data_IF_728643778751
#
_entry.id   IF_728643778751
#
_cell.length_a   1.000
_cell.length_b   1.000
_cell.length_c   1.000
_cell.angle_alpha   90.00
_cell.angle_beta   90.00
_cell.angle_gamma   90.00
#
_symmetry.space_group_name_H-M   'P 1'
#
loop_
_entity.id
_entity.type
_entity.pdbx_description
1 polymer ?
#
# COMPACT_ATOMS: atom_id res chain seq x y z
N UNK A 1 17.11 -33.52 58.49
CA UNK A 1 16.95 -32.90 57.73
C UNK A 1 16.17 -33.72 56.70
N UNK A 2 14.86 -33.56 56.51
CA UNK A 2 13.82 -33.98 55.81
C UNK A 2 13.42 -33.31 54.49
N UNK A 3 13.47 -34.77 53.98
CA UNK A 3 13.26 -33.63 51.69
C UNK A 3 11.75 -33.45 52.05
N UNK A 4 11.60 -32.97 51.26
CA UNK A 4 9.75 -32.60 51.28
C UNK A 4 9.57 -33.16 50.22
N UNK A 5 8.28 -34.03 50.52
CA UNK A 5 7.58 -34.80 50.08
C UNK A 5 6.90 -34.35 48.69
N UNK A 6 7.45 -35.28 47.56
CA UNK A 6 7.24 -34.75 46.46
C UNK A 6 5.79 -35.92 46.08
N UNK A 7 4.96 -35.95 46.79
CA UNK A 7 4.05 -36.50 46.18
C UNK A 7 3.37 -35.87 45.11
N UNK A 8 3.19 -36.98 44.30
CA UNK A 8 2.49 -36.91 42.63
C UNK A 8 1.22 -36.06 42.70
N UNK A 9 0.44 -35.98 44.07
CA UNK A 9 -0.92 -35.24 43.94
C UNK A 9 -0.89 -33.52 44.01
N UNK A 10 0.60 -32.77 44.39
CA UNK A 10 0.67 -31.78 44.37
C UNK A 10 1.07 -31.29 42.80
N UNK A 11 1.44 -31.98 42.11
CA UNK A 11 1.69 -31.78 40.72
C UNK A 11 0.43 -31.90 39.59
N UNK A 12 -0.20 -32.85 40.20
CA UNK A 12 -1.30 -32.83 39.31
C UNK A 12 -2.46 -31.93 39.69
N UNK A 13 -2.35 -31.48 41.23
CA UNK A 13 -2.87 -30.11 41.80
C UNK A 13 -2.89 -28.80 40.74
N UNK A 14 -1.71 -28.47 40.32
CA UNK A 14 -0.35 -27.35 39.67
C UNK A 14 -1.29 -27.61 38.13
N UNK A 15 -1.30 -29.07 37.40
CA UNK A 15 -1.85 -29.32 36.07
C UNK A 15 -3.53 -29.11 36.16
N UNK A 16 -4.43 -29.37 37.30
CA UNK A 16 -5.62 -29.00 37.05
C UNK A 16 -6.14 -27.50 37.05
N UNK A 17 -5.24 -26.47 37.91
CA UNK A 17 -5.72 -25.02 38.17
C UNK A 17 -4.52 -24.42 37.07
N UNK A 18 -3.62 -24.65 35.98
CA UNK A 18 -3.63 -24.03 34.98
C UNK A 18 -4.43 -24.49 34.01
N UNK A 19 -5.11 -25.72 33.60
CA UNK A 19 -6.22 -26.21 32.89
C UNK A 19 -7.42 -25.07 33.19
N UNK A 20 -7.88 -25.18 34.23
CA UNK A 20 -8.79 -24.12 34.54
C UNK A 20 -8.77 -22.53 34.28
N UNK A 21 -7.54 -22.49 34.69
CA UNK A 21 -6.93 -20.39 34.38
C UNK A 21 -7.26 -20.46 32.53
N UNK A 22 -6.69 -21.86 31.67
CA UNK A 22 -7.06 -21.81 30.49
C UNK A 22 -8.47 -21.86 29.84
N UNK A 23 -9.35 -22.37 30.62
CA UNK A 23 -10.65 -21.81 30.16
C UNK A 23 -11.19 -20.53 30.38
N UNK A 24 -10.83 -20.14 31.64
CA UNK A 24 -11.64 -18.50 31.52
C UNK A 24 -10.70 -17.78 30.60
N UNK A 25 -9.44 -17.74 29.91
CA UNK A 25 -9.17 -17.05 28.65
C UNK A 25 -9.73 -17.58 27.64
N UNK A 26 -10.06 -19.08 27.38
CA UNK A 26 -11.07 -19.36 26.02
C UNK A 26 -12.26 -18.39 25.75
N UNK A 27 -12.63 -18.02 27.09
CA UNK A 27 -14.55 -17.83 27.04
C UNK A 27 -14.02 -16.31 27.15
N UNK A 28 -12.81 -15.34 27.34
CA UNK A 28 -12.76 -13.96 27.54
C UNK A 28 -11.88 -13.70 25.46
N UNK A 29 -11.36 -14.51 25.00
CA UNK A 29 -11.02 -14.71 23.50
C UNK A 29 -12.14 -14.82 23.08
N UNK A 30 -12.71 -15.78 23.13
CA UNK A 30 -14.11 -15.98 22.14
C UNK A 30 -15.06 -15.00 22.35
N UNK A 31 -15.45 -14.64 23.82
CA UNK A 31 -16.11 -13.48 23.76
C UNK A 31 -15.84 -11.66 22.88
N UNK A 32 -14.34 -11.62 22.99
CA UNK A 32 -13.88 -10.50 22.41
C UNK A 32 -13.95 -10.65 20.78
N UNK A 33 -13.86 -12.42 20.36
CA UNK A 33 -13.98 -12.33 19.10
C UNK A 33 -15.40 -12.24 18.60
N UNK A 34 -16.38 -12.85 19.20
CA UNK A 34 -17.96 -12.62 19.14
C UNK A 34 -18.23 -11.02 19.05
N UNK A 35 -17.57 -10.08 20.00
CA UNK A 35 -17.85 -9.12 20.07
C UNK A 35 -17.43 -7.98 18.48
N UNK A 36 -16.12 -8.64 18.30
CA UNK A 36 -15.82 -7.77 16.56
C UNK A 36 -16.69 -8.66 15.83
N UNK A 37 -16.84 -9.56 15.44
CA UNK A 37 -17.79 -10.26 14.62
C UNK A 37 -19.14 -9.52 14.66
N UNK A 38 -19.82 -9.12 16.12
CA UNK A 38 -20.71 -8.31 15.96
C UNK A 38 -20.45 -6.94 15.31
N UNK A 39 -19.53 -6.43 15.73
CA UNK A 39 -19.23 -4.84 14.90
C UNK A 39 -18.82 -4.93 13.55
N UNK A 40 -18.39 -6.02 13.21
CA UNK A 40 -17.92 -6.33 11.59
C UNK A 40 -19.61 -6.38 10.77
N UNK A 41 -20.38 -6.90 11.37
CA UNK A 41 -22.25 -7.14 10.97
C UNK A 41 -23.11 -6.06 10.89
N UNK A 42 -23.21 -5.51 11.63
CA UNK A 42 -23.56 -4.54 12.30
C UNK A 42 -23.34 -3.24 12.33
N UNK A 43 -22.04 -2.56 11.87
CA UNK A 43 -21.63 -1.37 11.60
C UNK A 43 -21.55 -0.72 10.27
N UNK A 44 -21.18 -1.69 9.12
CA UNK A 44 -22.32 -1.65 7.80
C UNK A 44 -23.02 -1.24 7.59
N UNK A 45 -24.19 -1.65 8.51
CA UNK A 45 -25.95 -1.27 8.48
C UNK A 45 -26.36 -0.05 8.81
N UNK A 46 -25.13 0.61 9.31
CA UNK A 46 -26.06 1.99 9.89
C UNK A 46 -25.45 3.27 9.58
N UNK A 47 -24.35 3.26 8.45
CA UNK A 47 -23.95 4.63 7.92
C UNK A 47 -22.74 4.33 6.59
N UNK A 48 -22.72 5.15 5.66
CA UNK A 48 -22.07 5.01 4.89
C UNK A 48 -20.34 6.15 5.58
N UNK A 49 -19.43 5.29 6.42
CA UNK A 49 -17.57 5.11 6.00
C UNK A 49 -17.04 5.90 6.61
N UNK A 50 -16.04 6.60 7.45
CA UNK A 50 -15.21 5.93 7.58
C UNK A 50 -13.82 5.40 8.78
N UNK A 51 -14.69 5.68 9.96
CA UNK A 51 -14.29 6.33 11.07
C UNK A 51 -14.03 5.38 11.80
N UNK A 52 -14.50 4.03 11.99
CA UNK A 52 -15.27 3.09 12.88
C UNK A 52 -14.15 1.65 12.24
N UNK A 53 -13.80 1.86 10.66
CA UNK A 53 -12.97 0.64 10.31
C UNK A 53 -11.01 0.92 10.57
N UNK A 54 -11.18 2.46 10.90
CA UNK A 54 -9.73 3.17 11.62
C UNK A 54 -9.80 2.50 12.98
N UNK A 55 -10.73 2.71 13.91
CA UNK A 55 -10.71 2.51 15.30
C UNK A 55 -10.77 1.32 15.54
N UNK A 56 -11.61 0.38 14.72
CA UNK A 56 -11.49 -0.98 14.57
C UNK A 56 -10.30 -1.94 14.62
N UNK A 57 -9.38 -1.15 13.51
CA UNK A 57 -8.09 -1.61 13.46
C UNK A 57 -7.35 -1.07 14.28
N UNK A 58 -7.30 0.15 14.91
CA UNK A 58 -6.50 0.43 15.90
C UNK A 58 -6.39 -0.53 17.13
N UNK A 59 -8.05 -0.90 17.37
CA UNK A 59 -8.27 -1.86 18.11
C UNK A 59 -7.82 -2.96 18.28
N UNK A 60 -8.12 -3.82 17.23
CA UNK A 60 -7.13 -4.93 16.97
C UNK A 60 -5.72 -5.01 16.79
N UNK A 61 -5.12 -3.91 16.37
CA UNK A 61 -3.56 -3.88 16.66
C UNK A 61 -2.96 -3.86 17.93
N UNK A 62 -3.96 -2.75 18.58
CA UNK A 62 -3.72 -3.48 20.20
C UNK A 62 -3.75 -4.55 20.60
N UNK A 63 -4.93 -4.45 20.90
CA UNK A 63 -5.18 -6.39 21.06
C UNK A 63 -4.19 -7.39 20.56
N UNK A 64 -3.67 -7.50 19.21
CA UNK A 64 -2.55 -8.12 18.85
C UNK A 64 -1.57 -7.60 19.68
N UNK A 65 -0.60 -6.51 20.09
CA UNK A 65 0.25 -6.08 20.51
C UNK A 65 0.14 -6.79 21.88
N UNK A 66 -1.14 -6.59 22.99
CA UNK A 66 -1.32 -7.14 24.01
C UNK A 66 -1.01 -8.72 24.06
N UNK A 67 -1.28 -9.19 22.82
CA UNK A 67 -1.33 -10.72 22.72
C UNK A 67 -0.05 -11.24 22.53
N UNK A 68 0.57 -10.61 21.72
CA UNK A 68 2.03 -10.58 21.14
C UNK A 68 3.30 -11.01 22.60
N UNK A 69 2.76 -9.81 23.31
CA UNK A 69 3.44 -9.17 24.66
C UNK A 69 3.27 -9.90 25.80
N UNK A 70 1.81 -10.86 26.00
CA UNK A 70 1.64 -12.13 26.84
C UNK A 70 2.18 -13.05 26.30
N UNK A 71 2.21 -13.30 25.12
CA UNK A 71 2.76 -14.37 24.84
C UNK A 71 4.51 -14.86 24.77
N UNK A 72 4.97 -13.38 24.66
CA UNK A 72 6.27 -13.26 25.21
C UNK A 72 7.07 -13.13 27.00
N UNK A 73 6.12 -12.43 27.43
CA UNK A 73 6.37 -12.73 28.77
C UNK A 73 6.22 -13.90 29.62
N UNK A 74 5.44 -14.60 29.00
CA UNK A 74 5.02 -16.22 28.92
C UNK A 74 6.04 -17.19 29.02
N UNK A 75 6.99 -16.70 27.67
CA UNK A 75 7.92 -17.65 27.18
C UNK A 75 8.66 -16.96 28.27
N UNK A 76 9.65 -16.07 28.62
CA UNK A 76 10.23 -15.35 28.87
C UNK A 76 10.03 -15.83 30.25
N UNK A 77 8.81 -16.16 31.62
CA UNK A 77 8.85 -16.62 32.49
C UNK A 77 9.16 -18.17 32.68
N UNK A 78 8.72 -18.65 31.36
CA UNK A 78 9.51 -20.04 31.08
C UNK A 78 10.41 -20.59 31.48
N UNK A 79 11.52 -19.55 30.77
CA UNK A 79 12.64 -19.65 30.69
C UNK A 79 13.18 -19.52 32.01
N UNK A 80 12.82 -18.62 32.57
CA UNK A 80 13.31 -17.99 33.73
C UNK A 80 12.85 -19.14 34.69
N UNK A 81 11.69 -19.61 34.54
CA UNK A 81 11.71 -20.80 35.61
C UNK A 81 12.63 -22.15 35.22
N UNK A 82 12.63 -22.12 34.18
CA UNK A 82 13.46 -23.29 33.88
C UNK A 82 15.43 -22.85 34.25
N UNK A 83 15.89 -21.60 34.17
CA UNK A 83 16.78 -21.12 34.74
C UNK A 83 16.98 -21.32 36.00
N UNK A 84 16.12 -21.30 36.47
CA UNK A 84 16.03 -21.28 38.56
C UNK A 84 15.85 -22.31 38.89
N UNK A 85 14.93 -23.49 38.37
CA UNK A 85 15.42 -25.00 38.05
C UNK A 85 16.88 -25.58 38.32
N UNK A 86 17.65 -25.43 36.71
CA UNK A 86 18.76 -25.58 36.59
C UNK A 86 20.14 -25.02 37.73
N UNK A 87 19.54 -23.87 37.75
CA UNK A 87 20.34 -22.91 39.37
C UNK A 87 20.98 -24.10 40.34
N UNK A 88 19.39 -24.35 41.01
CA UNK A 88 19.11 -25.13 42.16
C UNK A 88 19.66 -26.42 42.19
N UNK A 89 19.69 -27.05 40.65
CA UNK A 89 20.36 -28.34 41.06
C UNK A 89 21.54 -28.15 40.68
N UNK A 90 22.44 -26.93 40.43
CA UNK A 90 23.70 -26.82 40.84
C UNK A 90 24.28 -26.36 41.86
N UNK A 91 23.49 -25.93 42.79
CA UNK A 91 23.97 -26.17 44.57
C UNK A 91 23.89 -27.10 45.31
N UNK A 92 23.19 -28.51 44.34
CA UNK A 92 23.38 -29.71 45.01
C UNK A 92 24.44 -31.05 45.18
N UNK A 93 25.51 -30.24 44.55
CA UNK A 93 27.03 -30.15 44.88
C UNK A 93 27.50 -32.22 44.16
N UNK A 94 27.53 -32.28 42.72
CA UNK A 94 28.24 -33.05 42.94
C UNK A 94 28.95 -32.54 40.49
N UNK A 95 30.33 -32.02 40.61
CA UNK A 95 30.82 -31.72 39.18
C UNK A 95 31.55 -32.81 38.58
N UNK A 96 30.09 -32.89 37.77
CA UNK A 96 30.64 -33.49 36.16
C UNK A 96 30.39 -32.42 35.51
N UNK A 97 31.28 -32.23 34.00
CA UNK A 97 31.46 -31.32 33.61
C UNK A 97 30.87 -31.86 32.45
N UNK A 98 29.54 -32.25 32.23
CA UNK A 98 28.70 -32.56 30.59
C UNK A 98 28.65 -31.00 30.20
N UNK A 99 29.38 -30.96 29.36
CA UNK A 99 29.16 -29.84 28.40
C UNK A 99 27.35 -29.96 28.27
N UNK A 100 27.01 -28.75 28.28
CA UNK A 100 25.69 -28.45 27.15
C UNK A 100 26.04 -28.38 26.19
N UNK A 101 25.95 -29.41 25.42
CA UNK A 101 25.72 -29.72 24.36
C UNK A 101 25.51 -28.25 23.43
N UNK A 102 25.49 -27.75 22.40
CA UNK A 102 24.35 -26.94 21.80
C UNK A 102 23.14 -28.01 20.92
N UNK A 103 23.59 -29.13 20.70
CA UNK A 103 22.60 -30.26 20.98
C UNK A 103 21.31 -30.50 21.63
N UNK A 104 21.85 -30.10 23.29
CA UNK A 104 20.53 -30.22 24.23
C UNK A 104 19.44 -29.18 23.75
N UNK A 105 20.69 -27.78 23.81
CA UNK A 105 19.70 -26.54 23.25
C UNK A 105 18.58 -26.98 22.06
N UNK A 106 19.12 -27.38 21.39
CA UNK A 106 18.81 -27.06 19.88
C UNK A 106 17.55 -28.73 19.88
N UNK A 107 17.70 -29.43 20.64
CA UNK A 107 17.10 -30.85 20.88
C UNK A 107 15.75 -29.96 21.76
N UNK A 108 15.73 -29.23 22.42
CA UNK A 108 14.75 -28.57 23.40
C UNK A 108 13.58 -27.33 22.41
N UNK A 109 14.03 -26.90 21.50
CA UNK A 109 14.23 -26.21 20.33
C UNK A 109 12.69 -27.21 19.58
N UNK A 110 12.95 -28.57 19.40
CA UNK A 110 12.80 -29.12 18.75
C UNK A 110 11.31 -29.94 19.23
N UNK A 111 11.60 -29.97 20.75
CA UNK A 111 10.05 -30.17 21.50
C UNK A 111 8.80 -29.47 21.98
N UNK A 112 9.34 -28.33 21.55
CA UNK A 112 8.39 -27.42 22.12
C UNK A 112 6.91 -27.56 20.94
N UNK A 113 5.96 -28.08 21.95
CA UNK A 113 4.68 -28.76 21.63
C UNK A 113 4.00 -28.23 20.47
N UNK A 114 4.34 -28.82 19.40
CA UNK A 114 3.25 -28.63 18.08
C UNK A 114 1.85 -28.34 18.06
N UNK A 115 1.32 -27.91 19.41
CA UNK A 115 0.22 -27.70 20.02
C UNK A 115 -0.50 -26.26 19.67
N UNK A 116 0.32 -25.29 19.47
CA UNK A 116 -0.69 -23.66 19.43
C UNK A 116 -0.39 -23.09 18.11
N UNK A 117 0.00 -23.81 17.11
CA UNK A 117 -0.13 -22.86 16.08
C UNK A 117 -0.96 -22.37 15.12
N UNK A 118 -1.80 -23.32 15.74
CA UNK A 118 -3.00 -23.57 14.03
C UNK A 118 -4.05 -22.65 14.09
N UNK A 119 -4.09 -21.74 15.49
CA UNK A 119 -5.13 -20.63 15.08
C UNK A 119 -4.50 -19.17 14.93
N UNK A 120 -3.53 -19.24 14.81
CA UNK A 120 -2.65 -18.11 14.54
C UNK A 120 -2.66 -17.82 12.89
N UNK A 121 -2.59 -18.83 12.06
CA UNK A 121 -2.35 -19.34 11.22
C UNK A 121 -4.15 -18.78 10.33
N UNK A 122 -5.06 -19.76 11.06
CA UNK A 122 -5.87 -19.63 10.47
C UNK A 122 -6.82 -18.12 10.34
N UNK A 123 -6.59 -17.61 11.66
CA UNK A 123 -6.75 -16.00 11.82
C UNK A 123 -5.91 -15.42 10.66
N UNK A 124 -5.04 -15.12 10.64
CA UNK A 124 -3.91 -13.49 9.64
C UNK A 124 -4.10 -14.57 8.39
N UNK A 125 -4.77 -16.29 8.07
CA UNK A 125 -5.05 -15.66 6.60
C UNK A 125 -6.39 -15.47 6.20
N UNK A 126 -7.57 -15.43 7.46
CA UNK A 126 -9.09 -14.65 7.62
C UNK A 126 -8.81 -13.66 7.12
N UNK A 127 -8.09 -12.68 8.30
CA UNK A 127 -7.65 -11.41 8.37
C UNK A 127 -7.13 -10.77 6.92
N UNK A 128 -6.10 -11.35 6.16
CA UNK A 128 -5.38 -11.11 5.40
C UNK A 128 -6.61 -11.49 3.86
N UNK A 129 -7.69 -12.40 4.16
CA UNK A 129 -8.59 -12.59 3.02
C UNK A 129 -9.49 -11.67 3.18
N UNK A 130 -9.95 -11.39 4.04
CA UNK A 130 -10.58 -10.16 3.97
C UNK A 130 -10.29 -8.50 4.27
N UNK A 131 -9.51 -8.79 4.65
CA UNK A 131 -8.72 -7.34 3.79
C UNK A 131 -8.58 -7.41 2.05
N UNK A 132 -8.58 -8.60 1.52
CA UNK A 132 -8.25 -8.53 0.34
C UNK A 132 -9.59 -8.21 -0.47
N UNK A 133 -10.74 -9.19 -0.30
CA UNK A 133 -11.95 -8.30 -0.37
C UNK A 133 -12.39 -6.85 -0.02
N UNK A 134 -12.32 -6.81 1.02
CA UNK A 134 -12.42 -5.01 1.51
C UNK A 134 -11.59 -4.12 0.20
N UNK A 135 -10.24 -4.48 0.02
CA UNK A 135 -9.44 -3.39 -1.29
C UNK A 135 -9.90 -3.93 -2.40
N UNK A 136 -10.18 -4.99 -2.85
CA UNK A 136 -11.13 -5.50 -3.95
C UNK A 136 -12.26 -4.30 -4.48
N UNK A 137 -13.17 -4.23 -3.07
CA UNK A 137 -14.24 -3.70 -3.50
C UNK A 137 -14.00 -2.23 -3.82
N UNK A 138 -13.13 -1.79 -2.89
CA UNK A 138 -12.68 -0.44 -3.26
C UNK A 138 -11.98 0.25 -4.23
N UNK A 139 -11.22 -1.20 -4.90
CA UNK A 139 -10.72 -0.67 -6.40
C UNK A 139 -11.26 -0.88 -7.27
N UNK A 140 -12.94 -1.74 -7.18
CA UNK A 140 -13.78 -1.76 -8.12
C UNK A 140 -14.62 -0.63 -8.19
N UNK A 141 -15.05 -0.05 -6.79
CA UNK A 141 -15.46 0.86 -6.92
C UNK A 141 -14.68 2.74 -7.39
N UNK A 142 -13.57 2.57 -7.74
CA UNK A 142 -12.48 3.85 -8.06
C UNK A 142 -12.54 3.62 -9.36
N UNK A 143 -12.18 2.36 -10.01
CA UNK A 143 -11.86 1.97 -11.28
C UNK A 143 -13.79 2.42 -11.73
N UNK A 144 -14.92 2.20 -11.37
CA UNK A 144 -16.28 2.69 -11.61
C UNK A 144 -16.32 3.94 -12.09
N UNK A 145 -16.37 4.74 -10.98
CA UNK A 145 -15.70 6.33 -11.33
C UNK A 145 -15.31 6.60 -12.53
N UNK A 146 -14.08 6.30 -12.69
CA UNK A 146 -12.98 6.57 -13.88
C UNK A 146 -13.82 6.27 -14.90
N UNK A 147 -14.37 5.11 -14.96
CA UNK A 147 -15.08 4.45 -16.48
C UNK A 147 -16.20 5.38 -16.35
N UNK A 148 -16.92 5.98 -15.88
CA UNK A 148 -18.00 6.84 -15.58
C UNK A 148 -17.61 8.31 -16.46
N UNK A 149 -16.33 8.76 -15.56
CA UNK A 149 -15.29 10.11 -16.22
C UNK A 149 -15.40 10.27 -17.77
N UNK A 150 -14.60 8.74 -18.04
CA UNK A 150 -14.13 8.44 -19.51
C UNK A 150 -15.44 8.36 -20.27
N UNK A 151 -16.38 7.41 -20.09
CA UNK A 151 -17.77 7.74 -20.67
C UNK A 151 -18.32 9.37 -20.82
N UNK A 152 -18.28 10.29 -19.56
CA UNK A 152 -18.25 11.48 -19.85
C UNK A 152 -17.42 12.27 -21.24
N UNK A 153 -16.67 11.92 -20.75
CA UNK A 153 -16.01 12.75 -22.27
C UNK A 153 -16.14 11.98 -23.59
N UNK A 154 -16.32 10.96 -23.67
CA UNK A 154 -16.31 10.20 -24.86
C UNK A 154 -17.77 10.53 -25.58
N UNK A 155 -18.78 11.06 -24.55
CA UNK A 155 -20.25 11.11 -25.07
C UNK A 155 -21.20 9.83 -25.57
N UNK A 156 -21.86 9.92 -26.07
CA UNK A 156 -22.54 8.89 -26.90
C UNK A 156 -22.29 8.86 -28.52
N UNK A 157 -21.16 9.91 -28.89
CA UNK A 157 -21.09 9.99 -30.38
C UNK A 157 -19.90 8.77 -31.06
N UNK A 158 -20.43 8.20 -32.06
CA UNK A 158 -19.85 6.94 -32.33
C UNK A 158 -18.51 8.08 -33.19
N UNK A 159 -17.27 7.17 -33.02
CA UNK A 159 -16.10 7.33 -33.70
C UNK A 159 -15.41 8.73 -33.43
N UNK A 160 -15.52 9.20 -32.21
CA UNK A 160 -14.86 10.29 -31.92
C UNK A 160 -13.05 10.42 -32.30
N UNK A 161 -12.06 11.40 -33.47
CA UNK A 161 -10.97 11.25 -33.05
C UNK A 161 -9.97 11.36 -31.74
N UNK A 162 -9.13 10.52 -31.74
CA UNK A 162 -8.58 10.41 -30.27
C UNK A 162 -7.73 11.46 -29.93
N UNK A 163 -7.49 12.42 -31.07
CA UNK A 163 -7.15 13.87 -30.07
C UNK A 163 -7.85 15.12 -29.47
N UNK A 164 -9.23 14.35 -30.12
CA UNK A 164 -10.53 15.49 -29.72
C UNK A 164 -11.20 14.61 -28.42
N UNK A 165 -11.05 13.10 -28.24
CA UNK A 165 -10.93 12.94 -26.86
C UNK A 165 -10.12 13.01 -25.70
N UNK A 166 -8.81 13.47 -26.35
CA UNK A 166 -8.17 13.57 -25.14
C UNK A 166 -7.96 15.26 -25.51
N UNK A 167 -8.10 16.02 -25.79
CA UNK A 167 -8.66 17.57 -25.38
C UNK A 167 -9.89 17.50 -24.53
N UNK A 168 -10.63 16.53 -25.26
CA UNK A 168 -12.18 16.62 -23.98
C UNK A 168 -11.87 16.27 -23.09
N UNK A 169 -10.91 15.18 -22.24
CA UNK A 169 -10.33 15.10 -21.33
C UNK A 169 -9.61 15.80 -20.29
N UNK A 170 -8.42 16.34 -21.25
CA UNK A 170 -7.90 17.49 -20.28
C UNK A 170 -8.81 18.94 -19.82
N UNK A 171 -9.68 19.34 -20.62
CA UNK A 171 -10.56 20.20 -20.12
C UNK A 171 -11.89 19.81 -19.34
N UNK A 172 -11.95 18.59 -19.50
CA UNK A 172 -13.08 17.83 -17.97
C UNK A 172 -12.15 17.95 -17.30
N UNK A 173 -11.22 17.56 -16.71
CA UNK A 173 -10.17 17.21 -15.57
C UNK A 173 -10.15 18.90 -15.08
N UNK A 174 -9.94 19.56 -15.83
CA UNK A 174 -9.37 20.67 -15.39
C UNK A 174 -10.60 21.47 -14.51
N UNK A 175 -11.81 21.42 -15.44
CA UNK A 175 -13.24 22.02 -15.12
C UNK A 175 -13.60 21.35 -13.66
N UNK A 176 -13.37 20.14 -13.32
CA UNK A 176 -13.72 19.15 -12.61
C UNK A 176 -12.41 19.38 -10.91
N UNK A 177 -11.50 19.86 -11.35
CA UNK A 177 -10.68 20.15 -9.88
C UNK A 177 -10.42 21.62 -9.52
N UNK A 178 -10.58 22.18 -10.47
CA UNK A 178 -10.09 24.14 -10.81
C UNK A 178 -10.88 24.43 -9.60
N UNK A 179 -12.38 24.07 -9.26
CA UNK A 179 -13.30 24.75 -8.21
C UNK A 179 -12.72 24.22 -6.87
N UNK A 180 -12.39 22.94 -7.02
CA UNK A 180 -12.62 21.98 -6.00
C UNK A 180 -10.71 22.56 -5.21
N UNK A 181 -9.53 22.63 -5.83
CA UNK A 181 -8.64 22.99 -5.30
C UNK A 181 -8.62 24.28 -4.87
N UNK A 182 -9.55 25.52 -5.19
CA UNK A 182 -9.98 26.89 -4.58
C UNK A 182 -10.11 26.26 -3.30
N UNK A 183 -11.52 25.67 -3.00
CA UNK A 183 -11.63 24.99 -1.90
C UNK A 183 -11.16 24.71 -0.48
N UNK A 184 -9.96 23.70 -1.51
CA UNK A 184 -9.40 22.95 -0.17
C UNK A 184 -7.59 23.24 -0.16
N UNK A 185 -7.39 23.83 -1.21
CA UNK A 185 -5.69 24.66 -0.68
C UNK A 185 -5.94 25.61 0.28
N UNK A 186 -6.84 26.32 0.52
CA UNK A 186 -6.79 26.66 1.66
C UNK A 186 -6.68 26.55 3.36
N UNK A 187 -6.94 25.20 3.39
CA UNK A 187 -6.92 24.51 4.75
C UNK A 187 -5.70 24.07 5.50
N UNK A 188 -4.98 24.76 5.87
CA UNK A 188 -4.06 24.58 6.57
C UNK A 188 -4.30 23.41 7.50
N UNK A 189 -3.25 22.51 7.58
CA UNK A 189 -3.53 21.16 8.38
C UNK A 189 -4.35 19.99 7.75
N UNK A 190 -3.91 19.66 6.80
CA UNK A 190 -4.21 18.61 6.41
C UNK A 190 -3.73 17.01 7.11
N UNK A 191 -4.04 16.58 8.41
CA UNK A 191 -3.45 16.04 9.42
C UNK A 191 -2.21 15.01 9.06
N UNK A 192 -1.21 14.62 9.46
CA UNK A 192 -0.39 14.06 9.34
C UNK A 192 -0.33 12.90 8.60
N UNK A 193 -1.53 11.96 9.62
CA UNK A 193 -1.74 10.59 9.28
C UNK A 193 -2.45 10.31 8.04
N UNK A 194 -2.50 11.54 7.19
CA UNK A 194 -3.32 11.08 5.93
C UNK A 194 -2.62 10.94 4.84
N UNK A 195 -0.99 11.55 4.80
CA UNK A 195 -0.03 11.69 3.98
C UNK A 195 0.43 10.47 3.63
N UNK A 196 0.29 8.95 3.97
CA UNK A 196 1.04 8.01 3.40
C UNK A 196 0.10 7.29 2.49
N UNK A 197 -1.47 6.87 2.74
CA UNK A 197 -2.58 6.13 1.47
C UNK A 197 -3.43 7.29 1.24
N UNK A 198 -3.23 7.71 -0.11
CA UNK A 198 -3.85 8.66 -0.49
C UNK A 198 -4.32 8.21 -1.82
N UNK A 199 -5.45 7.96 -2.02
CA UNK A 199 -6.16 6.83 -2.87
C UNK A 199 -6.51 8.14 -3.90
N UNK A 200 -6.36 7.80 -5.62
CA UNK A 200 -7.12 8.93 -6.36
C UNK A 200 -8.63 9.42 -6.41
N UNK A 201 -9.75 8.93 -5.81
CA UNK A 201 -10.45 9.68 -5.64
C UNK A 201 -10.20 10.51 -4.01
N UNK A 202 -9.47 10.90 -3.74
CA UNK A 202 -8.71 11.45 -2.57
C UNK A 202 -8.38 12.96 -3.56
N UNK A 203 -7.38 12.68 -4.62
CA UNK A 203 -7.17 13.59 -5.76
C UNK A 203 -8.53 14.38 -6.59
N UNK A 204 -9.24 13.25 -6.68
CA UNK A 204 -10.31 14.06 -7.33
C UNK A 204 -11.47 14.93 -6.57
N UNK A 205 -11.35 14.50 -5.65
CA UNK A 205 -12.40 15.21 -4.74
C UNK A 205 -11.89 16.09 -4.24
N UNK A 206 -10.58 16.07 -3.44
CA UNK A 206 -9.80 17.25 -2.69
C UNK A 206 -9.04 18.11 -4.05
N UNK A 207 -8.45 17.86 -5.13
CA UNK A 207 -7.27 18.44 -5.91
C UNK A 207 -6.54 19.55 -5.05
N UNK A 208 -5.94 18.23 -3.72
CA UNK A 208 -4.85 19.12 -2.77
C UNK A 208 -3.35 19.18 -3.15
N UNK A 209 -3.26 18.15 -3.66
CA UNK A 209 -1.63 17.56 -4.72
C UNK A 209 -1.16 18.52 -5.54
N UNK A 210 -1.86 20.27 -5.39
CA UNK A 210 -1.77 20.91 -6.75
C UNK A 210 -1.64 20.37 -8.06
N UNK A 211 -0.53 20.40 -9.36
CA UNK A 211 -0.37 19.50 -10.53
C UNK A 211 -0.26 18.27 -10.41
N UNK A 212 -0.40 17.86 -9.27
CA UNK A 212 0.68 16.30 -9.39
C UNK A 212 -1.21 15.28 -9.26
N UNK A 213 -2.46 15.77 -8.38
CA UNK A 213 -3.34 15.48 -8.33
C UNK A 213 -4.41 15.24 -9.95
N UNK A 214 -3.94 16.77 -10.63
CA UNK A 214 -4.41 17.01 -11.45
C UNK A 214 -3.70 16.14 -12.94
N UNK A 215 -2.85 15.78 -12.77
CA UNK A 215 -2.14 15.09 -13.91
C UNK A 215 -2.60 13.36 -13.61
N UNK A 216 -2.34 12.99 -12.25
CA UNK A 216 -2.80 11.87 -12.06
C UNK A 216 -3.99 11.42 -12.19
N UNK A 217 -5.57 12.49 -11.76
CA UNK A 217 -6.96 12.64 -11.84
C UNK A 217 -7.27 11.82 -13.72
N UNK A 218 -6.55 13.15 -14.69
CA UNK A 218 -6.26 13.00 -16.18
C UNK A 218 -5.41 11.59 -16.31
N UNK A 219 -4.35 11.10 -16.21
CA UNK A 219 -3.68 10.24 -16.16
C UNK A 219 -5.14 8.53 -16.04
N UNK A 220 -5.76 8.60 -15.01
CA UNK A 220 -6.81 7.53 -14.99
C UNK A 220 -7.93 7.34 -15.69
N UNK A 221 -8.15 9.09 -15.76
CA UNK A 221 -9.86 8.99 -16.94
C UNK A 221 -9.29 8.72 -18.27
N UNK A 222 -8.19 8.76 -18.74
CA UNK A 222 -7.24 8.52 -20.09
C UNK A 222 -6.87 6.81 -20.06
N UNK A 223 -6.73 6.43 -19.44
CA UNK A 223 -6.23 4.72 -18.78
C UNK A 223 -7.45 4.23 -19.25
N UNK A 224 -8.67 4.84 -18.36
CA UNK A 224 -9.90 3.72 -18.63
C UNK A 224 -10.91 3.89 -20.06
N UNK A 225 -10.33 4.92 -20.28
CA UNK A 225 -10.04 5.01 -22.40
C UNK A 225 -9.61 4.61 -22.96
N UNK A 226 -8.56 3.50 -22.15
CA UNK A 226 -7.44 2.54 -22.80
C UNK A 226 -6.43 3.16 -23.66
N UNK A 227 -6.08 4.78 -23.02
CA UNK A 227 -4.61 5.45 -23.51
C UNK A 227 -4.00 4.87 -23.10
N UNK A 228 -2.34 4.85 -23.83
CA UNK A 228 -0.75 4.70 -23.17
C UNK A 228 -0.85 5.88 -22.49
N UNK A 229 -0.54 6.35 -21.30
CA UNK A 229 -0.34 6.70 -20.78
C UNK A 229 0.86 7.58 -19.97
N UNK A 230 2.18 8.46 -19.70
CA UNK A 230 3.30 8.34 -18.95
C UNK A 230 2.94 9.83 -18.18
N UNK A 231 3.44 9.92 -16.99
CA UNK A 231 3.54 11.13 -16.08
C UNK A 231 5.01 11.42 -16.40
N UNK A 232 5.14 13.12 -16.62
CA UNK A 232 6.52 13.98 -16.71
C UNK A 232 6.58 14.55 -15.16
N UNK A 233 7.53 14.75 -14.84
CA UNK A 233 8.19 15.32 -14.11
C UNK A 233 8.87 16.17 -14.57
N UNK A 234 8.52 17.73 -14.93
CA UNK A 234 8.83 18.85 -15.72
C UNK A 234 10.02 19.20 -15.41
N UNK A 235 11.18 19.72 -15.81
CA UNK A 235 12.23 20.54 -15.38
C UNK A 235 12.41 21.89 -15.79
N UNK A 236 12.66 22.89 -15.04
CA UNK A 236 12.99 24.70 -15.65
C UNK A 236 13.54 24.56 -15.81
N UNK A 237 14.37 25.69 -16.28
CA UNK A 237 15.87 26.16 -16.77
C UNK A 237 16.86 25.88 -15.36
N UNK A 238 16.51 25.79 -14.63
CA UNK A 238 17.24 25.58 -13.25
C UNK A 238 18.15 23.73 -13.18
N UNK A 239 16.87 23.11 -13.84
CA UNK A 239 17.10 21.59 -13.91
C UNK A 239 16.53 20.73 -12.46
N UNK A 240 15.80 22.04 -11.64
CA UNK A 240 15.20 20.94 -10.76
C UNK A 240 13.42 20.80 -11.33
N UNK A 241 12.57 20.13 -10.70
CA UNK A 241 11.31 19.28 -10.93
C UNK A 241 10.35 20.52 -10.39
N UNK A 242 9.64 21.34 -11.11
CA UNK A 242 8.87 21.89 -10.59
C UNK A 242 7.03 21.88 -10.84
N UNK A 243 7.01 21.12 -12.17
CA UNK A 243 5.50 20.47 -12.82
C UNK A 243 5.51 19.36 -12.78
N UNK A 244 4.24 18.58 -12.78
CA UNK A 244 4.00 17.42 -13.44
C UNK A 244 3.18 17.68 -14.70
N UNK A 245 3.50 17.09 -15.59
CA UNK A 245 2.46 17.12 -16.79
C UNK A 245 2.00 15.66 -17.05
N UNK A 246 1.42 15.25 -18.04
CA UNK A 246 1.01 14.05 -18.78
C UNK A 246 1.36 14.15 -20.17
N UNK A 247 1.81 12.41 -20.59
CA UNK A 247 1.90 12.83 -21.89
C UNK A 247 0.95 11.33 -22.10
N UNK A 248 -0.08 11.15 -23.19
CA UNK A 248 -0.69 10.33 -23.89
C UNK A 248 -0.42 10.29 -25.39
N UNK A 249 -0.10 8.43 -25.32
CA UNK A 249 -0.21 8.33 -26.48
C UNK A 249 -1.38 8.42 -27.54
N UNK A 250 -1.48 9.39 -28.39
CA UNK A 250 -2.81 9.76 -29.28
C UNK A 250 -1.98 9.56 -31.13
N UNK A 251 -2.80 9.01 -31.83
CA UNK A 251 -2.79 8.85 -33.55
C UNK A 251 -1.57 8.54 -33.79
N UNK A 252 -0.84 7.64 -32.88
CA UNK A 252 0.51 7.10 -33.24
C UNK A 252 1.83 7.86 -32.67
N UNK A 253 1.25 8.90 -31.63
CA UNK A 253 2.47 9.71 -31.37
C UNK A 253 2.31 10.04 -30.08
N UNK A 254 3.06 10.05 -29.39
CA UNK A 254 3.15 10.82 -27.51
C UNK A 254 2.60 12.35 -27.55
N UNK A 255 2.07 12.89 -27.28
CA UNK A 255 1.25 14.06 -27.17
C UNK A 255 1.52 14.83 -25.44
N UNK A 256 1.90 15.64 -25.28
CA UNK A 256 1.83 16.58 -23.87
C UNK A 256 0.97 17.51 -23.57
N UNK A 257 -0.03 16.84 -22.59
CA UNK A 257 -1.06 17.75 -21.91
C UNK A 257 -0.69 18.29 -20.20
N UNK A 258 -1.42 19.30 -20.17
CA UNK A 258 -1.51 19.79 -18.94
C UNK A 258 -2.86 20.29 -18.49
N UNK A 259 -3.49 19.35 -17.61
CA UNK A 259 -5.01 19.36 -17.38
C UNK A 259 -5.34 20.62 -15.87
N UNK A 260 -3.73 21.06 -15.44
CA UNK A 260 -3.83 22.20 -14.05
C UNK A 260 -4.40 23.38 -15.30
N UNK A 261 -3.46 24.03 -16.73
CA UNK A 261 -3.73 24.72 -17.27
C UNK A 261 -4.98 24.64 -17.96
N UNK A 262 -5.72 23.68 -18.15
CA UNK A 262 -6.66 23.34 -18.92
C UNK A 262 -5.57 23.16 -20.71
N UNK A 263 -4.71 23.07 -20.60
CA UNK A 263 -3.32 23.09 -21.71
C UNK A 263 -2.59 21.66 -22.63
N UNK A 264 -2.95 22.05 -23.72
CA UNK A 264 -2.13 20.96 -24.79
C UNK A 264 -1.76 22.14 -25.85
N UNK A 265 -0.66 21.41 -26.86
CA UNK A 265 0.09 22.76 -28.01
C UNK A 265 -0.51 21.58 -29.05
N UNK A 266 -0.44 22.77 -29.85
CA UNK A 266 -0.97 22.48 -31.62
C UNK A 266 0.69 22.93 -32.36
N UNK A 267 0.79 22.08 -33.09
CA UNK A 267 2.07 21.96 -33.99
C UNK A 267 1.48 23.18 -35.14
N UNK A 268 2.51 23.79 -36.19
CA UNK A 268 2.04 24.52 -37.62
C UNK A 268 1.25 23.24 -37.88
N UNK A 269 0.97 22.50 -38.17
CA UNK A 269 0.47 21.25 -39.30
C UNK A 269 -0.94 20.98 -38.57
N UNK A 270 -1.36 21.18 -37.58
CA UNK A 270 -2.24 21.63 -37.01
C UNK A 270 -2.86 19.99 -35.94
N UNK A 271 -1.32 19.30 -35.82
CA UNK A 271 -1.23 18.02 -35.22
C UNK A 271 -1.23 18.85 -33.59
N UNK A 272 -1.23 17.64 -32.58
CA UNK A 272 -0.97 18.14 -31.00
C UNK A 272 0.91 17.79 -31.01
N UNK A 273 1.33 18.53 -29.69
CA UNK A 273 2.83 18.79 -29.74
C UNK A 273 3.43 17.14 -28.99
N UNK A 274 4.14 16.68 -29.17
CA UNK A 274 4.70 16.06 -27.98
C UNK A 274 5.65 17.09 -27.04
N UNK A 275 6.11 16.30 -26.07
CA UNK A 275 7.23 16.71 -24.75
C UNK A 275 8.25 17.41 -25.58
N UNK A 276 8.70 16.43 -26.48
CA UNK A 276 10.21 16.82 -27.45
C UNK A 276 9.70 17.94 -28.27
N UNK A 277 8.38 18.39 -28.99
CA UNK A 277 8.71 19.10 -29.80
C UNK A 277 7.89 20.53 -29.10
N UNK A 278 7.51 20.32 -27.80
CA UNK A 278 7.48 21.27 -27.20
C UNK A 278 8.96 22.00 -26.70
N UNK A 279 9.34 21.30 -25.97
CA UNK A 279 11.11 21.49 -25.32
C UNK A 279 11.63 21.91 -26.58
N UNK A 280 12.34 21.90 -28.10
CA UNK A 280 12.94 22.25 -28.49
C UNK A 280 12.52 23.40 -28.71
N UNK A 281 11.57 23.62 -28.99
CA UNK A 281 10.43 25.35 -29.95
C UNK A 281 10.10 25.99 -28.65
N UNK A 282 10.47 25.74 -27.23
CA UNK A 282 9.42 26.61 -26.47
C UNK A 282 9.12 28.14 -26.41
N UNK A 283 10.20 28.74 -27.30
CA UNK A 283 9.76 29.81 -27.85
C UNK A 283 8.83 30.51 -28.58
N UNK A 284 8.45 29.50 -29.37
CA UNK A 284 6.55 29.38 -30.42
C UNK A 284 5.88 29.18 -29.34
N UNK A 285 5.82 27.39 -28.86
CA UNK A 285 5.00 27.47 -28.14
C UNK A 285 4.48 28.43 -26.68
N UNK A 286 5.56 28.93 -26.13
CA UNK A 286 4.96 29.93 -25.43
C UNK A 286 4.17 31.33 -25.34
N UNK A 287 3.40 31.15 -26.58
CA UNK A 287 2.80 31.98 -27.15
C UNK A 287 1.42 30.94 -26.79
N UNK A 288 0.88 29.77 -26.56
CA UNK A 288 -0.21 29.37 -26.35
C UNK A 288 0.20 29.13 -25.00
N UNK A 289 0.47 29.51 -24.08
CA UNK A 289 -0.05 29.25 -22.50
C UNK A 289 -0.88 29.94 -22.07
N UNK A 290 -1.72 30.15 -21.32
CA UNK A 290 -2.81 30.85 -20.61
C UNK A 290 -1.97 32.45 -20.14
N UNK A 291 -2.79 33.20 -19.59
CA UNK A 291 -1.97 34.86 -19.04
C UNK A 291 -2.11 34.60 -17.79
N UNK A 292 -2.13 33.42 -16.94
CA UNK A 292 -1.54 32.82 -15.57
C UNK A 292 -0.86 32.17 -15.50
N UNK A 293 0.03 31.53 -16.58
CA UNK A 293 1.42 30.44 -16.82
C UNK A 293 2.00 30.60 -15.91
N UNK A 294 2.85 29.98 -14.91
CA UNK A 294 3.96 30.51 -14.29
C UNK A 294 5.08 29.99 -15.65
N UNK A 295 5.87 31.19 -15.28
CA UNK A 295 7.25 31.03 -16.57
C UNK A 295 8.61 30.47 -16.39
N UNK A 296 8.24 29.81 -14.54
CA UNK A 296 9.11 28.59 -14.49
C UNK A 296 8.95 27.33 -15.24
N UNK A 297 7.66 27.44 -15.92
CA UNK A 297 7.54 26.24 -16.09
C UNK A 297 7.61 25.95 -17.52
N UNK A 298 9.28 25.64 -18.23
CA UNK A 298 9.93 26.37 -19.44
C UNK A 298 10.13 25.16 -20.26
N UNK A 299 9.43 23.64 -19.63
CA UNK A 299 10.00 22.58 -21.11
C UNK A 299 11.03 21.98 -21.09
N UNK A 300 12.05 22.46 -20.10
CA UNK A 300 13.70 22.64 -20.46
C UNK A 300 14.24 21.29 -20.15
N UNK A 301 13.28 20.18 -20.21
CA UNK A 301 13.56 19.20 -19.79
C UNK A 301 12.54 18.25 -19.02
N UNK A 302 12.76 16.85 -19.06
CA UNK A 302 11.60 15.47 -18.66
C UNK A 302 12.42 14.71 -17.42
N UNK A 303 11.39 14.19 -16.27
CA UNK A 303 12.17 12.85 -15.91
C UNK A 303 10.42 12.39 -16.10
N UNK A 304 10.90 10.95 -16.40
CA UNK A 304 9.43 10.17 -16.00
C UNK A 304 9.56 9.21 -14.86
N UNK A 305 10.41 8.74 -14.76
CA UNK A 305 10.86 7.77 -12.90
C UNK A 305 11.96 8.61 -12.24
N UNK A 306 11.53 8.90 -11.09
CA UNK A 306 12.80 9.50 -10.46
C UNK A 306 13.31 7.45 -9.50
N UNK A 307 14.03 7.45 -10.36
CA UNK A 307 14.83 6.04 -10.04
C UNK A 307 15.68 6.00 -8.74
N UNK A 308 16.21 7.39 -8.11
CA UNK A 308 16.36 7.27 -7.03
C UNK A 308 15.64 7.77 -5.66
N UNK A 309 14.47 7.54 -5.92
CA UNK A 309 13.30 7.81 -4.70
C UNK A 309 13.59 6.76 -3.55
N UNK A 310 14.04 5.81 -3.72
CA UNK A 310 14.09 5.05 -2.81
C UNK A 310 15.41 3.99 -3.33
N UNK A 311 16.16 4.43 -2.15
CA UNK A 311 17.98 4.17 -2.42
C UNK A 311 18.12 2.63 -3.18
N UNK A 312 17.05 1.55 -2.19
CA UNK A 312 17.92 0.15 -2.57
C UNK A 312 16.53 -0.36 -3.35
N UNK A 313 15.76 0.11 -3.48
CA UNK A 313 14.35 -0.98 -4.27
C UNK A 313 14.29 0.06 -5.84
N UNK A 314 14.27 1.19 -5.96
CA UNK A 314 14.02 1.66 -7.48
C UNK A 314 15.35 1.63 -8.01
N UNK A 315 16.65 1.11 -8.18
CA UNK A 315 17.85 0.73 -8.64
C UNK A 315 18.02 -0.58 -8.60
N UNK A 316 17.47 -1.56 -7.99
CA UNK A 316 16.89 -2.75 -8.22
C UNK A 316 16.21 -3.14 -8.78
N UNK A 317 15.08 -2.81 -9.16
CA UNK A 317 13.76 -2.06 -10.12
C UNK A 317 13.98 -1.85 -11.12
N UNK A 318 15.08 -1.40 -11.54
CA UNK A 318 15.65 -0.44 -13.04
C UNK A 318 16.34 -1.67 -13.23
N UNK A 319 17.43 -2.13 -12.41
CA UNK A 319 18.29 -3.37 -13.04
C UNK A 319 17.63 -4.55 -13.44
N UNK A 320 16.21 -4.87 -12.76
CA UNK A 320 15.61 -5.75 -13.36
C UNK A 320 14.54 -5.52 -14.71
N UNK A 321 14.07 -4.54 -14.95
CA UNK A 321 13.70 -3.99 -15.97
C UNK A 321 14.58 -3.86 -17.57
N UNK A 322 15.85 -3.28 -17.29
CA UNK A 322 17.16 -3.44 -18.05
C UNK A 322 17.16 -4.93 -18.86
N UNK A 323 16.99 -6.12 -17.74
CA UNK A 323 17.23 -6.85 -18.63
C UNK A 323 15.85 -7.24 -19.82
N UNK A 324 15.30 -6.59 -20.13
CA UNK A 324 13.84 -6.76 -20.96
C UNK A 324 13.73 -5.58 -21.77
N UNK A 325 14.31 -4.34 -21.81
CA UNK A 325 14.21 -2.63 -21.69
C UNK A 325 15.89 -2.56 -22.37
N UNK A 326 15.68 -1.38 -23.23
CA UNK A 326 16.63 -1.08 -24.02
C UNK A 326 16.74 0.00 -23.00
N UNK A 327 18.64 0.69 -23.12
CA UNK A 327 18.52 2.15 -22.00
C UNK A 327 17.11 3.76 -22.72
N UNK A 328 16.91 3.08 -23.28
CA UNK A 328 16.10 4.61 -24.09
C UNK A 328 15.31 4.30 -23.51
N UNK A 329 14.25 3.04 -23.77
CA UNK A 329 13.20 2.92 -23.27
C UNK A 329 12.73 3.24 -21.49
N UNK A 330 13.92 2.74 -21.04
CA UNK A 330 14.45 2.67 -19.60
C UNK A 330 13.94 4.55 -19.30
N UNK A 331 14.65 5.02 -20.10
CA UNK A 331 14.84 6.99 -19.36
C UNK A 331 13.18 7.32 -20.02
N UNK A 332 12.61 6.79 -20.70
CA UNK A 332 10.76 6.70 -21.15
C UNK A 332 10.35 6.84 -20.10
N UNK A 333 10.35 5.33 -19.46
CA UNK A 333 9.49 4.48 -18.55
C UNK A 333 9.41 5.47 -17.54
N UNK A 334 7.71 5.56 -17.59
CA UNK A 334 6.98 6.11 -16.21
C UNK A 334 6.12 5.28 -15.47
N UNK A 335 6.97 4.93 -14.16
CA UNK A 335 6.29 3.95 -12.88
C UNK A 335 5.41 4.14 -12.59
N UNK A 336 5.01 5.56 -12.46
CA UNK A 336 4.12 6.32 -12.00
C UNK A 336 2.62 5.42 -12.53
N UNK A 337 1.89 6.09 -13.56
CA UNK A 337 0.82 5.23 -14.17
C UNK A 337 0.43 4.26 -13.56
N UNK A 338 1.51 2.82 -13.61
CA UNK A 338 1.13 1.71 -13.12
C UNK A 338 0.69 1.88 -10.94
N UNK A 339 1.28 2.34 -10.44
CA UNK A 339 1.63 2.62 -8.97
C UNK A 339 -0.46 3.48 -8.80
N UNK A 340 -0.90 3.83 -9.82
CA UNK A 340 -2.24 5.29 -9.58
C UNK A 340 -2.93 4.33 -9.15
N UNK A 341 -3.51 3.12 -9.25
CA UNK A 341 -4.35 1.94 -8.82
C UNK A 341 -3.95 1.55 -7.35
N UNK A 342 -3.97 2.66 -6.31
CA UNK A 342 -3.26 2.19 -5.24
C UNK A 342 -3.86 0.52 -4.27
N UNK A 343 -5.09 0.81 -4.79
CA UNK A 343 -6.04 -0.67 -4.43
C UNK A 343 -5.74 -1.80 -4.96
N UNK A 344 -5.58 -1.54 -6.26
CA UNK A 344 -4.82 -2.89 -6.80
C UNK A 344 -3.34 -3.39 -6.51
N UNK A 345 -2.81 -2.38 -6.43
CA UNK A 345 -1.37 -2.62 -5.67
C UNK A 345 -1.69 -3.32 -4.22
N UNK A 346 -2.25 -3.07 -3.59
CA UNK A 346 -2.33 -3.63 -1.62
C UNK A 346 -2.73 -4.73 -2.43
N UNK A 347 -3.87 -5.12 -3.51
CA UNK A 347 -4.32 -6.17 -3.84
C UNK A 347 -3.41 -7.36 -3.63
N UNK A 348 -2.02 -7.00 -5.01
CA UNK A 348 -0.75 -7.80 -4.96
C UNK A 348 -0.18 -8.04 -4.16
N UNK A 349 0.16 -6.93 -3.27
CA UNK A 349 0.65 -7.39 -1.85
C UNK A 349 0.00 -8.27 -1.06
N UNK A 350 -1.49 -8.00 -0.66
CA UNK A 350 -1.94 -8.71 0.22
C UNK A 350 -1.88 -10.55 -0.17
N UNK A 351 -1.90 -10.35 -1.71
CA UNK A 351 -1.97 -11.78 -2.14
C UNK A 351 -0.55 -12.68 -2.19
N UNK A 352 0.11 -11.71 -2.78
CA UNK A 352 1.46 -12.34 -2.34
C UNK A 352 2.08 -12.58 -1.07
N UNK A 353 1.42 -11.86 -0.08
CA UNK A 353 1.58 -12.39 1.59
C UNK A 353 1.09 -13.75 2.13
N UNK A 354 -0.55 -13.69 1.13
CA UNK A 354 -1.34 -14.87 1.50
C UNK A 354 -0.73 -16.38 0.81
N UNK A 355 0.02 -16.08 -0.34
CA UNK A 355 0.45 -17.00 -0.93
C UNK A 355 1.48 -17.43 0.26
N UNK A 356 2.94 -16.78 0.36
CA UNK A 356 3.69 -17.04 1.28
C UNK A 356 3.57 -17.58 2.58
N UNK A 357 2.34 -17.42 3.34
CA UNK A 357 1.53 -17.99 3.97
C UNK A 357 1.30 -19.49 4.14
N UNK A 358 0.58 -19.44 2.85
CA UNK A 358 0.32 -21.00 2.28
C UNK A 358 1.54 -21.45 1.74
N UNK A 359 2.23 -21.37 0.81
CA UNK A 359 4.19 -22.05 0.81
C UNK A 359 4.14 -22.19 2.22
N UNK A 360 4.54 -21.58 3.37
CA UNK A 360 5.23 -21.51 4.57
C UNK A 360 4.53 -22.56 5.10
N UNK A 361 3.44 -22.91 4.94
CA UNK A 361 2.81 -23.95 5.53
C UNK A 361 2.41 -25.59 4.97
N UNK A 362 3.10 -25.66 3.75
CA UNK A 362 3.33 -26.58 3.14
C UNK A 362 4.34 -26.89 2.95
N UNK A 363 5.62 -25.82 3.12
CA UNK A 363 7.20 -26.55 3.68
C UNK A 363 7.21 -27.13 5.12
N UNK A 364 6.23 -26.66 6.22
CA UNK A 364 6.29 -26.85 7.28
C UNK A 364 5.70 -28.32 7.85
N UNK A 365 5.22 -28.91 7.01
CA UNK A 365 4.68 -30.50 7.10
C UNK A 365 5.35 -31.84 7.41
N UNK A 366 5.71 -32.00 8.81
CA UNK A 366 6.55 -33.37 8.83
C UNK A 366 6.32 -34.22 7.73
N UNK A 367 7.06 -34.43 6.85
CA UNK A 367 7.00 -36.18 6.25
C UNK A 367 6.64 -37.09 7.13
#
# INVERSE_FOLDING_TARGET
MQYPDNSPDRFMESIVREIGRAGRFYRTLLLSLLGTAAMLIIAPLLAPTPWYIRVGMIWLGLSLLCACQWIYLRAYQRVKSEIRYYKCLYHIGKPKKKRLTLRAFVSGIKRAPAIRRRPAFSFTGGFLLASLAAVTLQDRYECGIFDRLGKKVTGDERAVPQDSILIRAVHLCHTLLEPRSALFMNGSEMQAAGSRFHPLTSDLIMADGACGSYSMVLCRILQALHFKTRLIQMKGADGKVHHIVLEAFSSGKWVVVDPLYDLYFIREDGRLASFDDVSRNWKEFRSQVPANYDPIYSYSGARYTNWEKVPLVMPMLRMILRCWMNKEDMDHFSLRPYLLRQYRVLQLLILAMLSGLYIGRIAIRPK
#
